data_IF_672658919923
#
_entry.id   IF_672658919923
#
_cell.length_a   1.000
_cell.length_b   1.000
_cell.length_c   1.000
_cell.angle_alpha   90.00
_cell.angle_beta   90.00
_cell.angle_gamma   90.00
#
_symmetry.space_group_name_H-M   'P 1'
#
loop_
_entity.id
_entity.type
_entity.pdbx_description
1 polymer ?
#
# COMPACT_ATOMS: atom_id res chain seq x y z
N UNK A 1 5.05 14.00 -1.61
CA UNK A 1 5.57 12.88 -1.41
C UNK A 1 6.82 12.29 -2.65
N UNK A 2 6.50 12.27 -3.89
CA UNK A 2 7.59 11.62 -4.37
C UNK A 2 8.42 12.24 -4.75
N UNK A 3 8.83 13.20 -4.72
CA UNK A 3 9.83 14.00 -4.62
C UNK A 3 10.92 13.31 -3.56
N UNK A 4 10.68 13.63 -2.52
CA UNK A 4 11.18 13.10 -1.13
C UNK A 4 11.50 11.38 -1.48
N UNK A 5 10.63 10.72 -1.43
CA UNK A 5 10.53 9.26 -1.79
C UNK A 5 12.20 9.25 -2.58
N UNK A 6 12.13 9.96 -3.67
CA UNK A 6 12.71 9.79 -4.97
C UNK A 6 14.45 10.12 -4.14
N UNK A 7 14.61 11.22 -3.62
CA UNK A 7 16.00 12.27 -2.88
C UNK A 7 16.48 10.38 -2.22
N UNK A 8 15.54 9.89 -1.09
CA UNK A 8 15.94 9.24 -0.10
C UNK A 8 16.38 8.21 -1.06
N UNK A 9 15.74 7.60 -1.21
CA UNK A 9 16.14 6.43 -2.26
C UNK A 9 17.30 6.12 -3.32
N UNK A 10 17.38 7.55 -3.74
CA UNK A 10 18.34 7.76 -4.58
C UNK A 10 20.08 7.28 -3.82
N UNK A 11 20.06 8.02 -2.78
CA UNK A 11 20.69 8.10 -1.76
C UNK A 11 21.28 6.52 -1.40
N UNK A 12 20.12 5.54 -1.06
CA UNK A 12 20.72 4.31 -0.92
C UNK A 12 21.07 3.76 -1.89
N UNK A 13 20.69 4.04 -3.73
CA UNK A 13 21.25 3.28 -4.67
C UNK A 13 22.96 3.91 -4.68
N UNK A 14 23.19 4.73 -4.23
CA UNK A 14 24.84 5.37 -4.72
C UNK A 14 25.82 4.87 -3.18
N UNK A 15 25.07 4.58 -2.24
CA UNK A 15 26.12 3.73 -1.75
C UNK A 15 26.27 2.25 -1.68
N UNK A 16 27.45 1.94 -1.20
CA UNK A 16 27.56 0.01 -1.43
C UNK A 16 26.78 -0.29 -0.20
N UNK A 17 25.11 -1.39 -1.12
CA UNK A 17 24.40 -2.08 -0.05
C UNK A 17 24.68 -3.08 -1.01
N UNK A 18 24.21 -4.17 0.13
CA UNK A 18 23.98 -5.53 -0.32
C UNK A 18 22.84 -5.52 -1.64
N UNK A 19 23.20 -6.36 -2.42
CA UNK A 19 22.22 -6.85 -3.87
C UNK A 19 21.47 -8.16 -3.12
N UNK A 20 20.22 -7.96 -3.03
CA UNK A 20 19.35 -8.77 -2.69
C UNK A 20 17.62 -9.52 -3.46
N UNK A 21 17.47 -10.40 -3.91
CA UNK A 21 16.34 -10.87 -4.83
C UNK A 21 15.12 -10.07 -3.88
N UNK A 22 13.85 -9.53 -4.63
CA UNK A 22 12.80 -9.63 -4.21
C UNK A 22 12.12 -11.30 -3.12
N UNK A 23 12.12 -12.33 -3.84
CA UNK A 23 12.27 -13.16 -3.24
C UNK A 23 12.98 -13.65 -1.77
N UNK A 24 14.04 -13.08 -1.70
CA UNK A 24 14.65 -13.19 -0.43
C UNK A 24 14.51 -12.71 0.77
N UNK A 25 13.64 -11.53 0.55
CA UNK A 25 13.08 -9.93 1.23
C UNK A 25 11.66 -10.12 1.66
N UNK A 26 10.79 -10.28 0.51
CA UNK A 26 9.57 -11.05 0.86
C UNK A 26 9.26 -12.10 0.25
N UNK A 27 7.75 -12.43 1.19
CA UNK A 27 7.01 -13.36 0.88
C UNK A 27 5.80 -13.43 0.15
N UNK A 28 4.95 -14.46 -0.13
CA UNK A 28 3.10 -13.89 -0.65
C UNK A 28 2.53 -15.02 -0.43
N UNK A 29 1.50 -14.44 -0.47
CA UNK A 29 0.48 -15.38 -0.19
C UNK A 29 -1.01 -15.01 -0.84
N UNK A 30 -1.27 -16.34 -1.74
CA UNK A 30 -2.80 -16.39 -2.18
C UNK A 30 -3.88 -15.55 -1.99
N UNK A 31 -4.28 -14.42 -2.42
CA UNK A 31 -6.07 -14.21 -1.55
C UNK A 31 -6.98 -14.63 -1.33
N UNK A 32 -6.95 -16.23 -2.26
CA UNK A 32 -8.08 -16.87 -1.98
C UNK A 32 -8.66 -17.15 -1.11
N UNK A 33 -8.31 -17.22 0.26
CA UNK A 33 -9.09 -17.68 1.57
C UNK A 33 -9.51 -15.92 2.05
N UNK A 34 -9.50 -14.80 1.25
CA UNK A 34 -10.04 -13.58 1.61
C UNK A 34 -10.63 -13.17 0.71
N UNK A 35 -11.27 -13.72 -0.36
CA UNK A 35 -11.56 -13.21 -1.28
C UNK A 35 -13.46 -12.98 -0.60
N UNK A 36 -14.05 -11.76 -1.16
CA UNK A 36 -15.50 -11.64 -0.75
C UNK A 36 -16.33 -12.64 -1.86
N UNK A 37 -17.20 -13.08 -1.13
CA UNK A 37 -18.46 -13.67 -1.93
C UNK A 37 -19.15 -13.01 -2.26
N UNK A 38 -20.05 -11.63 -1.82
CA UNK A 38 -20.89 -10.89 -1.99
C UNK A 38 -20.30 -9.72 -3.19
N UNK A 39 -21.25 -9.81 -4.64
CA UNK A 39 -21.15 -8.58 -5.35
C UNK A 39 -21.39 -7.35 -5.12
N UNK A 40 -22.76 -7.31 -3.89
CA UNK A 40 -22.94 -5.66 -3.52
C UNK A 40 -22.30 -5.13 -2.31
N UNK A 41 -21.55 -4.05 -2.42
CA UNK A 41 -20.94 -3.33 -1.48
C UNK A 41 -21.76 -2.17 -0.53
N UNK A 42 -22.05 -2.21 0.67
CA UNK A 42 -22.11 -1.14 1.26
C UNK A 42 -21.19 0.48 1.44
N UNK A 43 -21.91 1.32 1.76
CA UNK A 43 -20.60 2.08 1.83
C UNK A 43 -20.71 2.66 3.30
N UNK A 44 -21.13 1.61 4.10
CA UNK A 44 -21.12 1.95 5.50
C UNK A 44 -19.66 1.30 6.13
N UNK A 45 -18.58 2.43 6.25
CA UNK A 45 -17.19 2.26 6.53
C UNK A 45 -16.81 1.68 7.99
N UNK A 46 -18.19 1.33 8.88
CA UNK A 46 -17.40 0.60 9.96
C UNK A 46 -17.53 -0.72 9.68
N UNK A 47 -17.67 -1.39 8.56
CA UNK A 47 -17.61 -2.74 8.36
C UNK A 47 -16.24 -2.85 7.65
N UNK A 48 -16.41 -4.43 7.05
CA UNK A 48 -14.94 -5.06 6.55
C UNK A 48 -14.68 -4.29 5.13
N UNK A 49 -13.58 -3.49 4.82
CA UNK A 49 -13.08 -2.95 3.23
C UNK A 49 -13.36 -3.92 2.53
N UNK A 50 -13.44 -3.60 1.10
CA UNK A 50 -13.13 -4.51 0.45
C UNK A 50 -12.18 -3.88 -0.34
N UNK A 51 -11.01 -4.74 -0.80
CA UNK A 51 -10.31 -3.81 -1.21
C UNK A 51 -9.34 -4.30 -3.05
N UNK A 52 -9.13 -3.45 -3.35
CA UNK A 52 -8.29 -3.59 -4.76
C UNK A 52 -6.98 -2.86 -4.80
N UNK A 53 -5.87 -3.74 -5.73
CA UNK A 53 -4.81 -2.72 -6.15
C UNK A 53 -4.58 -1.69 -6.93
N UNK A 54 -5.79 -1.20 -7.43
CA UNK A 54 -5.63 -0.61 -8.91
C UNK A 54 -6.72 1.24 -7.73
N UNK A 55 -6.80 1.47 -8.73
CA UNK A 55 -6.93 3.31 -8.13
C UNK A 55 -8.03 3.56 -7.55
N UNK A 56 -8.60 2.22 -7.65
CA UNK A 56 -10.49 2.70 -6.71
C UNK A 56 -10.05 1.89 -5.65
N UNK A 57 -9.26 1.83 -5.09
CA UNK A 57 -8.36 1.13 -3.51
C UNK A 57 -9.54 0.67 -2.81
N UNK A 58 -10.35 1.19 -2.38
CA UNK A 58 -11.66 0.55 -1.30
C UNK A 58 -12.78 0.67 -2.31
N UNK A 59 -13.73 -0.51 -2.60
CA UNK A 59 -14.41 -0.85 -3.41
C UNK A 59 -15.83 -0.43 -2.71
N UNK A 60 -15.67 -0.69 -1.31
CA UNK A 60 -16.82 -0.60 -0.46
C UNK A 60 -16.58 -1.12 0.59
N UNK A 61 -17.56 -1.92 1.42
CA UNK A 61 -17.69 -2.63 2.71
C UNK A 61 -18.84 -4.08 2.68
N UNK A 62 -18.15 -4.85 3.47
CA UNK A 62 -18.71 -5.97 3.85
C UNK A 62 -19.36 -6.36 5.24
N UNK A 63 -20.19 -6.97 5.66
CA UNK A 63 -20.39 -7.52 6.66
C UNK A 63 -19.99 -9.30 6.87
N UNK A 64 -19.20 -9.85 5.88
CA UNK A 64 -18.88 -10.92 5.76
C UNK A 64 -17.71 -11.33 6.78
N UNK A 65 -17.91 -11.61 8.06
CA UNK A 65 -16.73 -12.10 9.60
C UNK A 65 -15.63 -13.49 9.28
N UNK A 66 -15.90 -14.23 7.66
CA UNK A 66 -15.28 -14.96 7.77
C UNK A 66 -14.17 -14.64 6.45
N UNK A 67 -12.82 -15.14 6.40
CA UNK A 67 -11.57 -14.54 5.75
C UNK A 67 -11.67 -13.33 5.55
N UNK A 68 -11.27 -12.91 6.71
CA UNK A 68 -10.78 -11.63 6.60
C UNK A 68 -9.33 -11.64 7.03
N UNK A 69 -8.72 -10.62 6.15
CA UNK A 69 -7.26 -10.82 6.12
C UNK A 69 -6.85 -9.55 7.74
N UNK A 70 -6.62 -10.48 8.86
CA UNK A 70 -6.04 -9.91 10.10
C UNK A 70 -4.72 -10.19 10.61
N UNK A 71 -3.51 -10.33 9.60
CA UNK A 71 -2.31 -10.78 10.03
C UNK A 71 -1.55 -9.68 10.19
N UNK A 72 -1.68 -8.60 10.37
CA UNK A 72 -0.93 -6.91 10.61
C UNK A 72 -0.85 -6.71 8.69
N UNK A 73 0.60 -5.56 9.09
CA UNK A 73 0.71 -5.34 7.59
C UNK A 73 1.32 -5.64 6.78
N UNK A 74 0.69 -5.79 5.76
CA UNK A 74 1.01 -6.20 4.60
C UNK A 74 1.06 -4.94 3.09
N UNK A 75 1.62 -5.98 1.70
CA UNK A 75 0.95 -4.89 0.36
C UNK A 75 0.04 -5.96 -0.51
N UNK A 76 -0.63 -5.06 -0.50
CA UNK A 76 -1.44 -5.76 -1.75
C UNK A 76 -0.96 -4.99 -3.02
N UNK A 77 -0.54 -6.10 -4.45
CA UNK A 77 0.08 -5.98 -5.46
C UNK A 77 -0.88 -6.98 -6.29
N UNK A 78 -1.18 -5.91 -7.31
CA UNK A 78 -2.15 -6.38 -8.36
C UNK A 78 -1.19 -7.18 -9.65
N UNK A 79 -1.30 -8.08 -9.81
CA UNK A 79 -0.58 -9.00 -10.60
C UNK A 79 -0.33 -9.15 -12.28
N UNK A 80 -1.28 -8.43 -12.59
CA UNK A 80 -1.28 -7.58 -13.83
C UNK A 80 -1.04 -6.18 -14.07
N UNK A 81 -1.75 -5.49 -13.53
CA UNK A 81 -0.60 -3.81 -13.74
C UNK A 81 0.05 -3.38 -12.67
N UNK A 82 0.93 -4.36 -12.28
CA UNK A 82 1.89 -4.22 -11.01
C UNK A 82 1.54 -2.74 -10.35
N UNK A 83 0.13 -2.39 -9.70
CA UNK A 83 -0.33 -1.44 -8.82
C UNK A 83 0.29 -2.11 -7.17
N UNK A 84 0.13 -1.16 -6.66
CA UNK A 84 0.32 -1.77 -5.02
C UNK A 84 -0.05 -0.68 -3.94
N UNK A 85 -0.52 -1.53 -2.99
CA UNK A 85 -1.21 -0.61 -1.59
C UNK A 85 -0.83 -1.49 -0.38
N UNK A 86 0.28 -0.11 0.79
CA UNK A 86 0.53 -0.58 1.81
C UNK A 86 -0.65 -1.25 2.28
N UNK A 87 -0.80 -1.41 3.23
CA UNK A 87 -1.98 -1.90 4.05
C UNK A 87 -1.80 -2.17 5.35
N UNK A 88 -2.52 -1.56 6.89
CA UNK A 88 -2.23 -1.53 7.86
C UNK A 88 -3.68 -1.97 9.10
N UNK A 89 -4.66 -2.13 8.21
CA UNK A 89 -6.00 -2.44 8.76
C UNK A 89 -5.99 -3.94 7.75
N UNK A 90 -6.81 -4.98 9.00
CA UNK A 90 -8.12 -5.52 8.79
C UNK A 90 -9.09 -5.48 7.02
N UNK A 91 -8.91 -6.38 6.33
CA UNK A 91 -9.77 -6.48 4.88
C UNK A 91 -10.03 -7.44 4.36
N UNK A 92 -10.51 -7.50 3.47
CA UNK A 92 -11.17 -8.35 2.27
C UNK A 92 -10.66 -8.27 1.11
N UNK A 93 -10.59 -8.59 -0.07
CA UNK A 93 -10.00 -8.41 -1.51
C UNK A 93 -11.12 -9.07 -2.38
N UNK A 94 -11.12 -8.07 -3.56
CA UNK A 94 -12.42 -8.39 -4.56
C UNK A 94 -11.74 -9.29 -5.39
N UNK A 95 -10.41 -9.48 -6.46
CA UNK A 95 -9.60 -10.12 -6.94
C UNK A 95 -8.58 -11.51 -6.56
N UNK A 96 -8.61 -12.90 -7.21
CA UNK A 96 -7.58 -13.32 -7.38
C UNK A 96 -6.47 -13.33 -7.63
N UNK A 97 -6.43 -11.71 -8.47
CA UNK A 97 -5.11 -11.31 -9.06
C UNK A 97 -4.37 -10.69 -8.25
N UNK A 98 -4.56 -10.56 -7.09
CA UNK A 98 -3.88 -9.83 -5.71
C UNK A 98 -3.09 -11.07 -5.51
N UNK A 99 -1.44 -10.22 -5.05
CA UNK A 99 -0.63 -11.38 -4.45
C UNK A 99 -0.47 -10.39 -2.86
N UNK A 100 -0.92 -10.84 -1.68
CA UNK A 100 -0.39 -10.63 -0.37
C UNK A 100 1.05 -10.55 -0.04
N UNK A 101 1.63 -9.71 0.12
CA UNK A 101 3.02 -9.75 0.56
C UNK A 101 3.56 -9.41 1.68
N UNK A 102 4.31 -9.61 2.44
CA UNK A 102 4.72 -9.49 3.87
C UNK A 102 6.16 -9.71 3.31
N UNK A 103 6.77 -8.90 4.51
CA UNK A 103 8.18 -8.83 4.90
C UNK A 103 8.81 -10.25 5.70
N UNK A 104 9.81 -10.31 5.41
CA UNK A 104 11.08 -11.69 5.65
C UNK A 104 11.40 -11.06 7.02
N UNK A 105 11.77 -12.23 7.86
CA UNK A 105 12.07 -11.86 9.29
C UNK A 105 14.01 -10.63 9.14
N UNK A 106 13.97 -9.21 9.43
CA UNK A 106 15.07 -8.64 9.25
C UNK A 106 14.86 -7.81 8.04
N UNK A 107 13.46 -7.42 7.78
CA UNK A 107 13.43 -6.52 6.50
C UNK A 107 12.26 -5.85 6.92
N UNK A 108 12.43 -4.22 6.93
CA UNK A 108 11.18 -3.46 6.95
C UNK A 108 10.14 -3.55 5.79
N UNK A 109 8.86 -3.99 5.74
CA UNK A 109 8.26 -3.87 4.98
C UNK A 109 7.39 -2.38 4.10
N UNK A 110 7.46 -1.31 5.02
CA UNK A 110 7.05 -0.15 4.52
C UNK A 110 8.05 0.73 3.98
N UNK A 111 9.57 0.33 4.42
CA UNK A 111 10.99 0.59 3.65
C UNK A 111 10.99 0.08 1.98
N UNK A 112 10.10 -1.57 1.93
CA UNK A 112 10.36 -2.25 0.74
C UNK A 112 9.44 -1.61 -0.43
N UNK A 113 8.27 -1.66 0.28
CA UNK A 113 7.09 -0.78 -0.01
C UNK A 113 7.56 0.45 -0.64
N UNK A 114 8.15 1.22 -0.11
CA UNK A 114 8.83 2.71 -0.65
C UNK A 114 9.71 2.70 -1.86
N UNK A 115 10.39 1.38 -1.46
CA UNK A 115 11.62 1.23 -2.66
C UNK A 115 10.58 0.71 -4.28
N UNK A 116 9.92 -0.16 -3.62
CA UNK A 116 9.53 -0.83 -5.23
C UNK A 116 7.80 0.14 -5.76
N UNK A 117 7.66 0.88 -5.47
CA UNK A 117 7.02 2.80 -5.38
C UNK A 117 7.84 3.45 -5.81
N UNK A 118 9.31 4.05 -5.57
CA UNK A 118 9.91 4.62 -6.10
C UNK A 118 10.16 3.67 -7.65
N UNK A 119 10.36 2.66 -7.79
CA UNK A 119 11.23 1.48 -8.92
C UNK A 119 9.69 1.76 -9.86
N UNK A 120 8.37 2.48 -9.67
CA UNK A 120 7.48 2.72 -10.46
C UNK A 120 6.98 1.95 -11.85
N UNK A 121 6.89 0.15 -11.22
CA UNK A 121 6.79 -0.66 -11.54
C UNK A 121 5.20 -0.65 -12.39
N UNK A 122 5.47 -0.86 -13.63
CA UNK A 122 4.44 -0.94 -15.00
C UNK A 122 4.96 -2.04 -15.92
N UNK A 123 3.48 -2.30 -16.04
CA UNK A 123 2.91 -3.27 -16.99
C UNK A 123 2.76 -2.76 -18.59
N UNK A 124 3.58 -3.73 -18.99
CA UNK A 124 3.38 -3.44 -20.82
C UNK A 124 2.59 -4.58 -21.15
N UNK A 125 2.10 -5.64 -21.05
CA UNK A 125 1.23 -6.76 -21.49
C UNK A 125 0.12 -7.47 -20.69
N UNK A 126 -0.49 -8.12 -20.80
CA UNK A 126 -1.58 -8.49 -19.99
C UNK A 126 -1.34 -10.13 -18.88
N UNK A 127 0.23 -10.00 -18.59
CA UNK A 127 0.47 -11.45 -18.07
C UNK A 127 0.64 -11.50 -16.55
N UNK A 128 0.71 -11.91 -15.61
CA UNK A 128 1.31 -12.14 -14.27
C UNK A 128 2.74 -11.91 -13.97
N UNK A 129 2.65 -10.53 -13.92
CA UNK A 129 4.07 -10.10 -13.53
C UNK A 129 5.26 -10.71 -12.03
N UNK A 130 4.27 -10.77 -11.49
CA UNK A 130 5.11 -11.41 -9.75
C UNK A 130 5.96 -12.31 -9.48
N UNK A 131 5.40 -13.49 -10.15
CA UNK A 131 6.68 -14.45 -9.94
C UNK A 131 7.88 -14.34 -11.33
N UNK A 132 7.22 -14.48 -12.24
CA UNK A 132 8.20 -14.23 -13.32
C UNK A 132 9.28 -13.12 -13.15
N UNK A 133 9.13 -12.30 -12.57
CA UNK A 133 9.89 -11.06 -13.07
C UNK A 133 10.16 -9.98 -11.36
N UNK A 134 9.06 -9.77 -10.68
CA UNK A 134 9.44 -9.16 -9.32
C UNK A 134 10.10 -9.62 -8.97
N UNK A 135 9.62 -11.19 -8.28
CA UNK A 135 10.54 -12.03 -7.27
C UNK A 135 11.74 -11.79 -8.01
N UNK A 136 11.92 -11.94 -8.69
CA UNK A 136 13.96 -12.14 -9.50
C UNK A 136 14.48 -10.76 -9.51
N UNK A 137 13.72 -9.78 -9.40
CA UNK A 137 14.45 -8.89 -9.36
C UNK A 137 15.47 -8.87 -7.86
N UNK A 138 16.54 -7.79 -8.00
CA UNK A 138 17.57 -7.62 -7.44
C UNK A 138 17.65 -6.42 -7.27
N UNK A 139 17.62 -5.82 -5.56
CA UNK A 139 17.27 -4.84 -5.45
C UNK A 139 18.77 -4.37 -4.34
N UNK A 140 18.92 -3.07 -3.97
CA UNK A 140 19.75 -2.79 -3.20
C UNK A 140 19.48 -2.74 -1.83
N UNK A 141 19.75 -3.32 -0.93
CA UNK A 141 18.96 -3.35 0.70
C UNK A 141 20.31 -3.15 1.73
N UNK A 142 19.92 -1.39 1.93
CA UNK A 142 20.49 -1.25 3.59
C UNK A 142 20.75 -2.05 4.42
N UNK A 143 21.04 -1.48 5.57
CA UNK A 143 21.09 -2.50 6.55
C UNK A 143 19.59 -1.84 7.96
N UNK A 144 19.10 -3.10 8.92
CA UNK A 144 17.96 -2.69 9.11
C UNK A 144 17.69 -1.19 9.37
N UNK A 145 18.68 -0.71 10.50
CA UNK A 145 18.79 0.63 10.82
C UNK A 145 18.33 1.56 9.92
N UNK A 146 19.10 1.59 9.38
CA UNK A 146 18.58 2.57 7.73
C UNK A 146 17.15 2.12 6.90
N UNK A 147 16.96 1.06 6.91
CA UNK A 147 15.61 1.00 6.38
C UNK A 147 14.37 1.43 7.50
N UNK A 148 14.78 1.35 8.79
CA UNK A 148 13.42 2.02 9.76
C UNK A 148 13.74 3.12 9.61
N UNK A 149 14.84 3.99 9.42
CA UNK A 149 15.02 5.50 9.50
C UNK A 149 13.90 5.81 8.47
N UNK A 150 14.57 5.26 7.12
CA UNK A 150 13.49 5.72 6.05
C UNK A 150 12.06 5.66 5.99
N UNK A 151 11.48 4.50 6.19
CA UNK A 151 10.56 3.95 6.48
C UNK A 151 9.46 5.05 7.37
N UNK A 152 10.23 5.22 8.69
CA UNK A 152 9.93 6.12 9.91
C UNK A 152 9.34 7.57 9.27
N UNK A 153 10.51 7.98 8.93
CA UNK A 153 10.22 9.23 8.37
C UNK A 153 9.45 9.47 7.23
N UNK A 154 9.32 8.45 5.92
CA UNK A 154 8.27 8.76 4.96
C UNK A 154 6.98 8.65 5.57
N UNK A 155 7.06 7.93 6.62
CA UNK A 155 5.47 7.40 7.45
C UNK A 155 4.94 8.35 8.15
N UNK A 156 5.94 9.49 8.80
CA UNK A 156 5.48 10.80 9.68
C UNK A 156 5.24 11.19 8.41
N UNK A 157 5.64 11.77 7.30
CA UNK A 157 5.43 12.49 5.84
C UNK A 157 3.41 12.51 6.25
N UNK A 158 3.85 11.28 5.83
CA UNK A 158 2.21 10.64 5.21
C UNK A 158 1.28 10.51 6.37
N UNK A 159 1.49 10.33 7.57
CA UNK A 159 0.53 11.27 8.36
C UNK A 159 0.71 12.72 8.76
N UNK A 160 1.52 13.25 8.73
CA UNK A 160 1.18 14.46 8.44
C UNK A 160 0.73 15.06 7.60
N UNK A 161 0.49 15.01 6.30
CA UNK A 161 -0.15 15.56 5.03
C UNK A 161 -1.88 14.76 5.06
N UNK A 162 -2.23 13.40 5.97
CA UNK A 162 -3.42 13.10 6.17
C UNK A 162 -4.04 13.91 7.15
N UNK A 163 -3.85 14.46 7.71
CA UNK A 163 -4.14 15.10 8.99
C UNK A 163 -4.14 16.51 8.17
N UNK A 164 -3.07 16.85 7.86
CA UNK A 164 -3.53 18.78 7.05
C UNK A 164 -4.67 18.33 6.29
N UNK A 165 -4.83 17.34 5.04
CA UNK A 165 -6.09 17.29 4.39
C UNK A 165 -7.35 17.18 5.01
N UNK A 166 -7.68 16.69 6.10
CA UNK A 166 -8.90 16.64 7.16
C UNK A 166 -9.14 18.13 7.50
N UNK A 167 -7.91 18.30 7.79
CA UNK A 167 -7.92 19.83 8.74
C UNK A 167 -8.26 20.46 7.49
N UNK A 168 -7.86 20.67 6.36
CA UNK A 168 -8.40 21.19 5.10
C UNK A 168 -10.17 21.30 4.62
N UNK A 169 -10.68 19.75 5.14
CA UNK A 169 -11.72 19.52 4.19
C UNK A 169 -12.98 19.96 5.68
N UNK A 170 -12.63 19.87 7.01
CA UNK A 170 -13.17 20.82 7.84
C UNK A 170 -13.44 21.88 7.69
N UNK A 171 -12.40 22.81 7.27
CA UNK A 171 -12.25 24.28 7.42
C UNK A 171 -13.15 24.60 6.12
N UNK A 172 -13.13 23.53 4.65
CA UNK A 172 -13.85 23.63 4.24
C UNK A 172 -15.32 23.78 4.17
N UNK A 173 -15.91 22.53 4.77
CA UNK A 173 -17.27 22.66 5.47
C UNK A 173 -17.40 23.68 6.74
N UNK A 174 -16.59 24.38 7.37
CA UNK A 174 -17.24 24.97 7.93
C UNK A 174 -17.12 26.06 7.34
N UNK A 175 -16.59 26.80 6.63
CA UNK A 175 -16.77 28.00 5.25
C UNK A 175 -18.06 27.68 5.29
N UNK A 176 -18.28 26.69 4.20
CA UNK A 176 -19.62 26.22 3.91
C UNK A 176 -21.06 26.69 4.53
N UNK A 177 -20.49 26.17 5.83
CA UNK A 177 -21.57 26.14 6.52
C UNK A 177 -21.85 27.72 7.35
N UNK A 178 -21.02 28.90 7.78
CA UNK A 178 -21.06 29.90 8.09
C UNK A 178 -21.45 30.94 6.92
N UNK A 179 -20.90 30.48 5.33
CA UNK A 179 -21.91 31.51 3.79
C UNK A 179 -23.21 31.21 4.26
N UNK A 180 -23.23 29.98 4.57
CA UNK A 180 -24.90 29.83 4.37
C UNK A 180 -25.98 30.21 5.41
N UNK A 181 -25.26 30.45 6.46
CA UNK A 181 -26.40 30.54 7.53
C UNK A 181 -25.72 32.27 7.81
N UNK A 182 -24.69 32.79 7.57
CA UNK A 182 -24.67 34.71 7.91
C UNK A 182 -25.05 35.67 6.93
N UNK A 183 -25.62 35.03 5.46
CA UNK A 183 -26.00 35.79 4.41
C UNK A 183 -27.25 35.29 3.81
N UNK A 184 -28.27 34.71 4.97
CA UNK A 184 -29.54 34.71 4.46
C UNK A 184 -30.53 36.34 4.48
#
# INVERSE_FOLDING_TARGET
MNTIRYYLIKQILIEENELVQIKDILSYEQPTKYLVTKTEYSSDDSLIPVLTANKAFVLGYTDEKFGVYDKGECIIFDDFTMDMKFIDFPFKVKSSAIKILTAKKGFNLKFIFEYLSFLGLSSIDHKRHYISEIEQMKIRMPNDYKQNQVANFLSSIEKKIKIESEIYILLIRQKQYLLSNLFI
#
